data_IF_691414457134
#
_entry.id   IF_691414457134
#
_cell.length_a   1.000
_cell.length_b   1.000
_cell.length_c   1.000
_cell.angle_alpha   90.00
_cell.angle_beta   90.00
_cell.angle_gamma   90.00
#
_symmetry.space_group_name_H-M   'P 1'
#
loop_
_entity.id
_entity.type
_entity.pdbx_description
1 polymer ?
#
# COMPACT_ATOMS: atom_id res chain seq x y z
N UNK A 1 7.11 2.14 -33.74
CA UNK A 1 5.74 2.45 -32.91
C UNK A 1 5.45 1.47 -32.16
N UNK A 2 5.66 0.30 -31.49
CA UNK A 2 5.31 -0.75 -30.69
C UNK A 2 6.59 -1.00 -29.37
N UNK A 3 7.38 -0.45 -29.39
CA UNK A 3 8.18 -0.30 -28.56
C UNK A 3 8.41 0.42 -26.61
N UNK A 4 8.21 1.44 -27.10
CA UNK A 4 8.02 2.51 -26.65
C UNK A 4 6.73 2.49 -24.89
N UNK A 5 5.48 1.62 -25.65
CA UNK A 5 4.52 1.73 -24.95
C UNK A 5 4.81 0.27 -23.69
N UNK A 6 5.43 -0.76 -24.44
CA UNK A 6 5.99 -1.98 -23.11
C UNK A 6 7.25 -1.14 -22.65
N UNK A 7 7.75 -0.84 -22.74
CA UNK A 7 8.86 0.15 -21.77
C UNK A 7 8.13 1.09 -20.87
N UNK A 8 6.72 1.69 -21.36
CA UNK A 8 6.28 2.69 -20.82
C UNK A 8 5.10 1.60 -19.19
N UNK A 9 4.56 0.77 -19.97
CA UNK A 9 3.69 -0.38 -19.12
C UNK A 9 5.11 -0.67 -18.05
N UNK A 10 6.24 -1.06 -18.27
CA UNK A 10 7.23 -1.86 -17.49
C UNK A 10 7.85 -0.88 -16.50
N UNK A 11 7.90 0.63 -16.85
CA UNK A 11 8.28 1.56 -16.13
C UNK A 11 6.67 1.88 -14.71
N UNK A 12 5.57 1.83 -15.04
CA UNK A 12 4.66 2.71 -14.50
C UNK A 12 4.23 0.55 -13.38
N UNK A 13 4.97 -0.61 -14.16
CA UNK A 13 4.33 -1.64 -13.36
C UNK A 13 5.63 -1.68 -12.32
N UNK A 14 6.78 -1.32 -12.53
CA UNK A 14 7.89 -1.36 -11.12
C UNK A 14 7.54 -0.26 -10.58
N UNK A 15 7.21 0.72 -10.59
CA UNK A 15 7.10 2.30 -9.77
C UNK A 15 6.26 1.68 -8.83
N UNK A 16 5.06 1.41 -9.29
CA UNK A 16 3.82 1.02 -8.53
C UNK A 16 4.26 -0.47 -7.69
N UNK A 17 5.29 -1.23 -7.89
CA UNK A 17 5.75 -2.27 -6.92
C UNK A 17 6.31 -1.40 -6.32
N UNK A 18 7.48 -0.36 -6.63
CA UNK A 18 8.09 0.21 -5.97
C UNK A 18 7.34 0.95 -4.65
N UNK A 19 6.12 1.77 -5.10
CA UNK A 19 5.50 2.31 -4.00
C UNK A 19 5.02 1.66 -2.82
N UNK A 20 4.48 0.24 -3.43
CA UNK A 20 3.96 -0.45 -2.61
C UNK A 20 4.49 -1.38 -1.57
N UNK A 21 5.54 -1.39 -1.75
CA UNK A 21 6.82 -1.97 -0.79
C UNK A 21 7.53 -0.62 -0.12
N UNK A 22 7.84 0.25 -0.03
CA UNK A 22 8.03 1.36 0.81
C UNK A 22 6.58 1.42 1.65
N UNK A 23 5.63 1.58 0.70
CA UNK A 23 4.11 1.79 1.95
C UNK A 23 3.94 0.79 2.81
N UNK A 24 3.96 -0.51 2.48
CA UNK A 24 3.93 -1.80 3.40
C UNK A 24 5.20 -1.04 4.29
N UNK A 25 6.07 -1.41 4.37
CA UNK A 25 7.52 -0.72 4.88
C UNK A 25 6.94 0.41 6.23
N UNK A 26 6.04 1.34 5.76
CA UNK A 26 5.50 2.70 6.55
C UNK A 26 4.55 1.90 7.47
N UNK A 27 3.03 1.07 6.75
CA UNK A 27 2.52 0.52 7.35
C UNK A 27 2.39 -0.59 8.34
N UNK A 28 3.74 -1.20 8.54
CA UNK A 28 4.13 -2.20 9.20
C UNK A 28 5.31 -1.47 10.42
N UNK A 29 5.45 -0.06 10.25
CA UNK A 29 6.10 0.83 11.21
C UNK A 29 4.71 1.47 12.31
N UNK A 30 3.75 1.83 11.36
CA UNK A 30 2.69 2.25 11.88
C UNK A 30 2.27 1.46 12.73
N UNK A 31 1.77 0.11 12.52
CA UNK A 31 1.22 -0.80 13.26
C UNK A 31 2.43 -1.42 14.75
N UNK A 32 3.22 -0.64 14.43
CA UNK A 32 4.29 -1.33 15.33
C UNK A 32 4.07 -0.43 17.07
N UNK A 33 4.37 -1.27 17.88
CA UNK A 33 3.78 -0.78 19.16
C UNK A 33 5.59 -0.73 20.02
N UNK A 34 6.51 -0.97 19.03
CA UNK A 34 7.43 -0.58 19.48
C UNK A 34 8.35 0.88 19.25
N UNK A 35 9.26 1.37 19.99
CA UNK A 35 9.70 2.62 19.75
C UNK A 35 10.90 2.89 19.22
N UNK A 36 11.34 4.19 18.85
CA UNK A 36 12.46 4.28 18.07
C UNK A 36 12.94 3.91 16.91
N UNK A 37 14.40 3.01 17.04
CA UNK A 37 14.95 2.35 15.81
C UNK A 37 13.98 0.94 15.63
N UNK A 38 13.89 0.32 16.58
CA UNK A 38 12.92 -0.90 16.38
C UNK A 38 12.02 -0.94 15.40
N UNK A 39 10.66 0.23 15.76
CA UNK A 39 9.86 0.47 15.11
C UNK A 39 10.03 1.09 13.55
N UNK A 40 11.18 1.89 13.33
CA UNK A 40 11.47 2.22 12.03
C UNK A 40 12.37 1.15 11.06
N UNK A 41 13.40 0.23 11.93
CA UNK A 41 13.67 -0.58 11.19
C UNK A 41 13.31 -1.39 10.01
N UNK A 42 11.75 -1.92 10.34
CA UNK A 42 11.30 -2.76 9.02
C UNK A 42 10.90 -1.53 7.91
N UNK A 43 10.50 -0.62 7.78
CA UNK A 43 10.54 0.82 7.48
C UNK A 43 11.73 1.02 6.33
N UNK A 44 13.04 0.72 6.60
CA UNK A 44 14.03 0.93 6.41
C UNK A 44 14.59 -0.69 5.33
N UNK A 45 14.38 -1.67 6.47
CA UNK A 45 14.52 -2.38 5.50
C UNK A 45 14.07 -2.71 4.23
N UNK A 46 12.89 -2.58 3.92
CA UNK A 46 11.82 -2.77 2.96
C UNK A 46 12.13 -1.52 1.90
N UNK A 47 12.69 -0.40 2.22
CA UNK A 47 13.21 0.72 1.06
C UNK A 47 14.22 0.01 1.13
N UNK A 48 15.59 -0.21 1.57
CA UNK A 48 16.73 -0.15 1.34
C UNK A 48 16.48 -1.93 0.13
N UNK A 49 15.26 -2.54 0.59
CA UNK A 49 15.69 -4.00 -0.50
C UNK A 49 14.67 -3.11 -1.47
N UNK A 50 13.80 -2.36 -1.66
CA UNK A 50 13.17 -1.85 -2.97
C UNK A 50 14.48 -0.88 -3.57
N UNK A 51 15.16 -0.19 -3.13
CA UNK A 51 15.90 0.53 -3.53
C UNK A 51 16.84 -0.19 -4.45
N UNK A 52 17.55 -1.28 -3.34
CA UNK A 52 18.73 -2.60 -4.32
C UNK A 52 18.08 -2.86 -5.28
N UNK A 53 16.79 -3.37 -5.53
CA UNK A 53 16.09 -4.04 -6.29
C UNK A 53 15.67 -3.02 -7.78
N UNK A 54 15.42 -2.18 -7.61
CA UNK A 54 15.36 -1.49 -8.19
C UNK A 54 16.38 -0.28 -9.05
N UNK A 55 17.53 -0.17 -8.29
CA UNK A 55 18.97 0.23 -8.80
C UNK A 55 19.70 -1.27 -9.42
N UNK A 56 19.42 -2.32 -8.93
CA UNK A 56 20.25 -3.45 -9.75
C UNK A 56 19.33 -3.25 -11.33
N UNK A 57 17.65 -3.33 -11.24
CA UNK A 57 17.28 -3.28 -12.39
C UNK A 57 17.42 -2.21 -13.41
N UNK A 58 17.52 -1.17 -13.11
CA UNK A 58 17.94 -0.15 -14.22
C UNK A 58 19.63 -0.28 -14.48
N UNK A 59 20.39 -0.85 -13.45
CA UNK A 59 21.75 -1.00 -13.93
C UNK A 59 21.57 -1.66 -14.58
N UNK A 60 20.91 -2.85 -15.18
CA UNK A 60 20.31 -3.54 -16.78
C UNK A 60 21.04 -5.20 -16.07
N UNK A 61 20.93 -4.93 -14.87
CA UNK A 61 21.35 -6.42 -13.77
C UNK A 61 19.97 -8.00 -14.71
N UNK A 62 18.89 -7.33 -14.78
CA UNK A 62 18.13 -7.88 -15.38
C UNK A 62 18.58 -8.76 -16.74
N UNK A 63 19.29 -7.59 -17.82
CA UNK A 63 19.92 -7.89 -18.91
C UNK A 63 21.15 -8.88 -18.70
N UNK A 64 21.47 -8.37 -18.02
CA UNK A 64 22.70 -9.16 -17.96
C UNK A 64 22.40 -10.52 -17.34
N UNK A 65 22.05 -10.67 -16.57
CA UNK A 65 20.81 -12.17 -16.06
C UNK A 65 20.63 -12.90 -16.84
N UNK A 66 19.32 -12.23 -17.82
CA UNK A 66 19.02 -13.00 -19.05
C UNK A 66 19.84 -13.43 -20.17
N UNK A 67 20.77 -12.56 -20.27
CA UNK A 67 22.35 -13.28 -21.26
C UNK A 67 22.81 -14.08 -20.83
N UNK A 68 23.06 -14.04 -19.32
CA UNK A 68 23.71 -15.01 -18.70
C UNK A 68 23.15 -16.41 -18.82
N UNK A 69 21.73 -16.51 -18.42
CA UNK A 69 20.43 -17.89 -18.86
C UNK A 69 20.78 -17.53 -20.53
N UNK A 70 20.49 -17.13 -21.32
CA UNK A 70 20.60 -17.53 -22.81
C UNK A 70 21.46 -18.58 -23.08
N UNK A 71 23.03 -17.93 -22.21
CA UNK A 71 24.26 -18.63 -22.34
C UNK A 71 24.45 -20.04 -21.75
N UNK A 72 23.83 -20.33 -20.90
CA UNK A 72 23.42 -21.45 -20.48
C UNK A 72 22.40 -22.72 -20.75
N UNK A 73 21.42 -22.32 -21.25
CA UNK A 73 20.30 -22.61 -22.09
C UNK A 73 20.38 -23.20 -23.14
N UNK A 74 21.75 -22.28 -24.44
CA UNK A 74 22.34 -22.54 -25.30
C UNK A 74 23.22 -23.99 -24.90
N UNK A 75 23.84 -23.21 -23.98
CA UNK A 75 25.04 -25.27 -23.64
C UNK A 75 24.28 -26.27 -23.54
N UNK A 76 23.54 -26.37 -22.54
CA UNK A 76 22.94 -27.26 -22.93
C UNK A 76 22.10 -27.81 -23.51
N UNK A 77 21.88 -27.43 -24.82
CA UNK A 77 21.58 -26.86 -25.88
C UNK A 77 22.35 -28.16 -26.83
N UNK A 78 23.27 -27.41 -26.73
CA UNK A 78 24.47 -27.73 -27.74
C UNK A 78 24.85 -27.27 -28.26
N UNK A 79 24.11 -26.13 -28.88
CA UNK A 79 25.04 -24.70 -29.46
C UNK A 79 26.15 -24.96 -29.87
N UNK A 80 26.68 -24.47 -30.61
CA UNK A 80 28.48 -24.01 -30.86
C UNK A 80 28.24 -22.13 -30.83
N UNK A 81 29.39 -22.53 -30.12
CA UNK A 81 29.74 -20.82 -29.31
C UNK A 81 29.95 -19.48 -30.99
N UNK A 82 29.73 -20.17 -31.93
CA UNK A 82 29.54 -19.77 -32.88
C UNK A 82 28.28 -18.69 -33.15
N UNK A 83 27.29 -19.59 -32.75
CA UNK A 83 26.11 -19.26 -32.85
C UNK A 83 25.16 -18.98 -31.63
N UNK A 84 25.86 -19.41 -30.93
CA UNK A 84 25.58 -18.14 -29.73
C UNK A 84 25.95 -17.34 -29.25
N UNK A 85 27.44 -16.76 -29.31
CA UNK A 85 27.87 -15.52 -29.76
C UNK A 85 27.26 -14.45 -30.79
N UNK A 86 26.37 -15.08 -32.35
CA UNK A 86 25.60 -14.59 -32.51
C UNK A 86 23.75 -14.00 -32.53
N UNK A 87 23.77 -15.18 -31.65
CA UNK A 87 22.43 -15.05 -30.72
C UNK A 87 22.12 -14.14 -29.87
N UNK A 88 23.80 -14.35 -29.06
CA UNK A 88 23.42 -12.96 -27.70
C UNK A 88 22.07 -12.27 -26.99
N UNK A 89 21.42 -13.58 -26.57
CA UNK A 89 20.61 -13.40 -25.45
C UNK A 89 19.04 -13.35 -26.32
N UNK A 90 18.94 -13.42 -27.79
CA UNK A 90 17.90 -13.40 -27.82
C UNK A 90 17.56 -15.02 -28.66
N UNK A 91 18.41 -15.89 -28.57
CA UNK A 91 17.61 -17.20 -28.80
C UNK A 91 16.34 -17.18 -27.91
N UNK A 92 14.93 -17.64 -28.90
CA UNK A 92 13.47 -18.00 -28.32
C UNK A 92 14.04 -19.71 -27.58
N UNK A 93 13.46 -19.82 -26.22
CA UNK A 93 13.37 -20.60 -25.52
C UNK A 93 12.76 -20.87 -24.79
N UNK A 94 11.94 -21.87 -23.75
CA UNK A 94 11.10 -21.76 -22.52
C UNK A 94 11.84 -21.17 -21.37
N UNK A 95 13.16 -21.14 -21.11
CA UNK A 95 13.78 -20.28 -20.31
C UNK A 95 13.48 -18.86 -20.42
N UNK A 96 13.94 -18.56 -21.95
CA UNK A 96 13.62 -16.76 -22.26
C UNK A 96 12.20 -16.65 -22.27
N UNK A 97 11.38 -17.03 -22.73
CA UNK A 97 9.57 -17.05 -23.08
C UNK A 97 9.30 -17.12 -21.38
N UNK A 98 9.45 -17.74 -20.81
CA UNK A 98 9.44 -17.95 -19.19
C UNK A 98 9.92 -16.87 -18.49
N UNK A 99 11.15 -16.07 -19.12
CA UNK A 99 11.33 -15.04 -18.23
C UNK A 99 10.33 -13.74 -18.30
N UNK A 100 10.19 -13.75 -19.61
CA UNK A 100 9.26 -13.06 -20.64
C UNK A 100 7.97 -13.15 -20.00
N UNK A 101 7.12 -13.71 -19.44
CA UNK A 101 6.53 -14.15 -19.25
C UNK A 101 6.14 -14.08 -17.22
N UNK A 102 7.79 -14.24 -16.44
CA UNK A 102 8.03 -14.21 -14.99
C UNK A 102 7.27 -12.88 -14.97
N UNK A 103 7.71 -11.81 -16.10
CA UNK A 103 7.00 -10.09 -15.80
C UNK A 103 5.81 -10.41 -14.79
N UNK A 104 4.51 -11.19 -15.63
CA UNK A 104 3.31 -11.32 -15.37
C UNK A 104 3.14 -11.79 -14.66
N UNK A 105 3.85 -12.60 -13.90
CA UNK A 105 3.28 -13.83 -13.26
C UNK A 105 3.90 -12.99 -11.63
N UNK A 106 5.26 -12.80 -11.61
CA UNK A 106 5.24 -11.65 -10.73
C UNK A 106 4.61 -10.40 -10.32
N UNK A 107 4.23 -9.53 -11.14
CA UNK A 107 3.08 -8.59 -11.68
C UNK A 107 1.53 -9.25 -10.96
N UNK A 108 1.51 -10.13 -11.05
CA UNK A 108 -0.04 -10.96 -10.71
C UNK A 108 0.27 -11.39 -9.51
N UNK A 109 1.19 -11.73 -9.01
CA UNK A 109 1.46 -11.85 -7.24
C UNK A 109 1.12 -10.73 -6.71
N UNK A 110 2.60 -9.25 -7.26
CA UNK A 110 2.07 -8.27 -6.43
C UNK A 110 0.81 -7.48 -6.49
N UNK A 111 0.16 -7.77 -7.52
CA UNK A 111 -1.10 -6.95 -7.30
C UNK A 111 -2.03 -7.75 -6.15
N UNK A 112 -1.75 -9.50 -5.96
CA UNK A 112 -2.28 -9.89 -5.14
C UNK A 112 -2.23 -9.63 -3.73
N UNK A 113 -0.63 -9.26 -3.16
CA UNK A 113 -0.48 -8.78 -2.22
C UNK A 113 -0.79 -7.54 -2.08
N UNK A 114 -0.91 -6.62 -2.88
CA UNK A 114 -1.57 -5.50 -2.66
C UNK A 114 -2.81 -5.14 -2.42
N UNK A 115 -3.52 -6.13 -2.99
CA UNK A 115 -4.84 -5.97 -2.81
C UNK A 115 -5.24 -6.93 -0.83
N UNK A 116 -4.76 -7.95 -0.99
CA UNK A 116 -4.66 -8.13 0.55
C UNK A 116 -4.47 -7.09 1.77
N UNK A 117 -3.15 -6.67 1.28
CA UNK A 117 -2.57 -5.61 2.13
C UNK A 117 -3.86 -4.14 2.32
N UNK A 118 -4.04 -3.86 0.92
CA UNK A 118 -5.17 -2.74 1.07
C UNK A 118 -6.19 -3.49 1.79
N UNK A 119 -7.04 -4.83 1.64
CA UNK A 119 -8.07 -4.93 2.80
C UNK A 119 -7.43 -4.97 3.90
N UNK A 120 -6.24 -5.42 4.64
CA UNK A 120 -6.24 -5.24 6.17
C UNK A 120 -5.37 -4.10 6.87
N UNK A 121 -5.19 -2.85 5.67
CA UNK A 121 -5.25 -1.55 6.22
C UNK A 121 -6.66 -1.38 6.60
N UNK A 122 -7.38 -1.49 5.40
CA UNK A 122 -8.86 -0.87 5.80
C UNK A 122 -9.59 -1.66 6.22
N UNK A 123 -9.23 -3.11 7.08
CA UNK A 123 -9.79 -3.44 8.40
C UNK A 123 -8.93 -3.49 9.65
N UNK A 124 -7.99 -2.52 9.78
CA UNK A 124 -7.55 -2.02 11.00
C UNK A 124 -7.67 0.02 10.94
N UNK A 125 -8.14 0.45 9.86
CA UNK A 125 -8.60 1.64 9.58
C UNK A 125 -9.83 1.71 10.67
N UNK A 126 -10.66 1.19 10.16
CA UNK A 126 -12.49 0.87 10.56
C UNK A 126 -12.37 0.03 12.04
N UNK A 127 -11.57 -1.30 12.62
CA UNK A 127 -11.16 -1.85 13.83
C UNK A 127 -11.21 -0.01 14.67
N UNK A 128 -9.97 0.48 14.71
CA UNK A 128 -9.59 2.05 15.35
C UNK A 128 -10.71 2.57 15.39
N UNK A 129 -11.23 2.99 13.75
CA UNK A 129 -12.75 4.33 14.31
C UNK A 129 -13.64 3.42 15.04
N UNK A 130 -14.20 1.96 15.11
CA UNK A 130 -15.17 1.79 15.64
C UNK A 130 -14.65 1.42 17.19
N UNK A 131 -13.12 0.97 17.72
CA UNK A 131 -13.10 1.24 19.13
C UNK A 131 -12.78 2.31 19.40
N UNK A 132 -12.48 3.66 18.96
CA UNK A 132 -11.86 4.67 18.82
C UNK A 132 -13.71 5.89 19.44
N UNK A 133 -14.71 5.67 18.39
CA UNK A 133 -15.79 6.43 17.81
C UNK A 133 -16.71 5.81 18.78
N UNK A 134 -16.50 4.28 20.06
CA UNK A 134 -17.52 3.86 20.38
C UNK A 134 -17.72 4.10 21.95
N UNK A 135 -16.46 4.77 22.26
CA UNK A 135 -16.06 5.89 23.39
C UNK A 135 -16.71 7.10 23.24
N UNK A 136 -17.06 7.40 22.58
CA UNK A 136 -17.61 9.25 22.44
C UNK A 136 -18.76 9.00 22.77
N UNK A 137 -19.34 10.68 23.13
CA UNK A 137 -20.76 10.60 23.59
C UNK A 137 -21.26 10.78 22.43
N UNK A 138 -23.28 10.61 22.66
CA UNK A 138 -24.00 10.49 21.41
C UNK A 138 -24.19 11.83 20.69
N UNK A 139 -23.54 12.94 20.95
CA UNK A 139 -23.80 14.02 20.70
C UNK A 139 -22.33 14.22 19.02
N UNK A 140 -21.70 13.41 19.51
CA UNK A 140 -20.37 13.14 18.52
C UNK A 140 -20.70 12.23 17.98
N UNK A 141 -20.85 11.12 18.16
CA UNK A 141 -21.00 9.55 18.10
C UNK A 141 -22.21 9.15 18.06
N UNK A 142 -23.23 9.33 17.08
CA UNK A 142 -24.86 8.50 17.52
C UNK A 142 -24.73 7.44 17.35
N UNK A 143 -25.40 6.17 18.04
CA UNK A 143 -25.65 4.81 17.75
C UNK A 143 -25.84 4.30 16.72
N UNK A 144 -27.32 5.11 15.60
CA UNK A 144 -27.06 4.48 14.75
C UNK A 144 -25.94 4.90 13.57
N UNK A 145 -24.99 6.22 13.87
CA UNK A 145 -24.13 6.00 13.04
C UNK A 145 -23.00 4.82 13.20
N UNK A 146 -22.62 4.98 14.65
CA UNK A 146 -21.75 3.46 15.04
C UNK A 146 -21.78 2.00 14.41
N UNK A 147 -23.63 2.00 14.38
CA UNK A 147 -24.03 0.70 13.49
C UNK A 147 -23.69 0.73 12.13
N UNK A 148 -23.99 1.96 11.39
CA UNK A 148 -23.64 2.17 9.84
C UNK A 148 -21.61 1.67 9.92
N UNK A 149 -20.91 2.59 10.71
CA UNK A 149 -19.55 2.17 10.84
C UNK A 149 -19.38 0.82 10.53
N UNK A 150 -20.01 0.10 11.85
CA UNK A 150 -19.53 -1.27 11.57
C UNK A 150 -19.65 -1.90 10.31
N UNK A 151 -20.55 -1.84 9.88
CA UNK A 151 -21.50 -2.32 8.30
C UNK A 151 -19.92 -1.64 6.95
N UNK A 152 -19.41 -0.95 7.39
CA UNK A 152 -18.38 -0.09 6.24
C UNK A 152 -17.76 -1.15 5.45
N UNK A 153 -17.83 -1.21 4.35
CA UNK A 153 -17.21 -2.22 2.84
C UNK A 153 -16.06 -1.79 2.37
N UNK A 154 -15.03 -2.64 2.06
CA UNK A 154 -13.80 -1.96 1.50
C UNK A 154 -14.45 -1.04 0.15
N UNK A 155 -13.48 0.37 0.43
CA UNK A 155 -13.70 1.17 -0.15
C UNK A 155 -15.01 2.33 -0.15
N UNK A 156 -15.93 1.91 0.40
CA UNK A 156 -17.28 2.31 0.76
C UNK A 156 -17.33 2.97 2.03
N UNK A 157 -17.33 4.47 2.29
CA UNK A 157 -17.73 5.50 3.73
C UNK A 157 -19.02 5.01 3.81
N UNK A 158 -19.80 5.55 4.70
CA UNK A 158 -20.77 5.21 5.19
C UNK A 158 -21.10 6.98 4.90
N UNK A 159 -22.85 7.38 4.49
CA UNK A 159 -23.07 8.58 4.51
C UNK A 159 -24.47 8.52 5.46
N UNK A 160 -24.80 9.51 5.57
CA UNK A 160 -26.04 10.13 6.55
C UNK A 160 -27.00 10.70 5.89
N UNK A 161 -28.18 9.77 5.97
CA UNK A 161 -29.16 10.06 4.95
C UNK A 161 -30.14 11.85 5.14
N UNK A 162 -29.73 11.46 6.40
CA UNK A 162 -30.52 12.80 7.24
C UNK A 162 -29.76 14.19 7.21
N UNK A 163 -28.53 14.12 6.37
CA UNK A 163 -28.10 15.51 5.86
C UNK A 163 -27.72 15.32 4.70
N UNK A 164 -27.72 16.95 4.09
CA UNK A 164 -27.22 16.81 3.23
C UNK A 164 -25.57 16.34 2.24
N UNK A 165 -25.53 15.79 1.41
CA UNK A 165 -24.17 15.08 1.09
C UNK A 165 -22.99 15.81 1.28
N UNK A 166 -23.00 17.02 1.16
CA UNK A 166 -21.94 17.58 1.57
C UNK A 166 -21.34 18.45 3.34
N UNK A 167 -22.64 18.08 3.85
CA UNK A 167 -22.53 18.06 5.11
C UNK A 167 -21.67 16.50 5.93
N UNK A 168 -22.64 15.53 5.56
CA UNK A 168 -22.66 13.64 5.32
C UNK A 168 -21.31 13.66 5.38
N UNK A 169 -20.61 13.92 4.20
CA UNK A 169 -19.15 14.02 3.76
C UNK A 169 -17.86 14.41 4.98
N UNK A 170 -18.87 15.91 5.50
CA UNK A 170 -17.71 16.41 6.09
C UNK A 170 -17.68 15.41 7.54
N UNK A 171 -18.68 15.27 8.26
CA UNK A 171 -19.21 14.32 9.36
C UNK A 171 -18.42 13.48 9.52
N UNK A 172 -18.15 12.51 8.21
CA UNK A 172 -17.80 11.25 8.82
C UNK A 172 -16.29 11.41 8.21
N UNK A 173 -15.60 12.64 7.42
CA UNK A 173 -14.25 12.61 7.74
C UNK A 173 -13.58 13.44 9.21
N UNK A 174 -14.47 14.11 9.77
CA UNK A 174 -14.02 14.33 11.09
C UNK A 174 -14.28 13.63 12.26
N UNK A 175 -15.16 12.94 11.83
CA UNK A 175 -15.19 11.54 13.15
C UNK A 175 -13.84 10.85 12.76
N UNK A 176 -13.79 10.31 11.52
CA UNK A 176 -12.52 9.08 10.85
C UNK A 176 -11.59 10.15 11.66
N UNK A 177 -11.35 11.44 11.49
CA UNK A 177 -9.73 11.90 11.85
C UNK A 177 -10.24 12.19 13.36
N UNK A 178 -10.95 12.45 13.96
CA UNK A 178 -11.29 12.26 15.58
C UNK A 178 -10.46 11.11 15.83
N UNK A 179 -10.92 9.87 15.36
CA UNK A 179 -10.44 8.55 15.65
C UNK A 179 -9.20 8.24 15.58
N UNK A 180 -8.72 8.78 14.41
CA UNK A 180 -7.04 8.65 14.35
C UNK A 180 -6.45 9.64 15.13
N UNK A 181 -6.56 10.38 15.61
CA UNK A 181 -5.84 11.60 16.76
C UNK A 181 -6.22 11.29 18.13
N UNK A 182 -7.25 10.62 18.93
CA UNK A 182 -7.33 10.00 19.79
C UNK A 182 -6.44 8.28 19.71
N UNK A 183 -6.72 7.63 18.40
CA UNK A 183 -5.58 6.52 18.69
C UNK A 183 -4.23 7.14 18.72
N UNK A 184 -3.66 8.20 18.10
CA UNK A 184 -2.45 8.39 18.25
C UNK A 184 -1.97 8.77 19.64
N UNK A 185 -3.18 9.61 20.26
CA UNK A 185 -2.58 10.37 21.80
C UNK A 185 -2.52 9.16 22.82
N UNK A 186 -3.20 7.81 22.69
CA UNK A 186 -2.84 6.82 23.40
C UNK A 186 -1.92 6.31 23.30
N UNK A 187 -1.56 6.12 22.08
CA UNK A 187 -0.39 5.42 21.43
C UNK A 187 0.33 6.00 22.07
N UNK A 188 0.82 7.44 21.92
CA UNK A 188 1.72 8.51 22.92
C UNK A 188 1.56 8.64 24.35
N UNK A 189 0.65 7.86 24.95
CA UNK A 189 0.59 8.09 26.36
C UNK A 189 -0.19 8.90 26.95
N UNK A 190 -0.98 10.51 26.00
CA UNK A 190 -1.30 11.42 26.55
C UNK A 190 -2.84 11.10 26.48
N UNK A 191 -3.33 11.93 27.41
CA UNK A 191 -4.56 12.13 27.71
C UNK A 191 -5.59 12.93 26.69
N UNK A 192 -6.78 12.43 26.61
CA UNK A 192 -7.50 13.30 25.19
C UNK A 192 -8.07 14.77 25.54
N UNK A 193 -7.83 15.06 26.77
CA UNK A 193 -8.21 15.86 27.10
C UNK A 193 -7.69 17.38 26.77
N UNK A 194 -6.06 16.79 27.05
CA UNK A 194 -4.81 17.42 26.59
C UNK A 194 -4.74 17.83 24.98
N UNK A 195 -5.07 17.16 24.47
CA UNK A 195 -4.88 16.86 22.89
C UNK A 195 -6.07 18.30 22.19
N UNK A 196 -5.30 18.89 21.65
CA UNK A 196 -6.16 20.09 21.15
C UNK A 196 -6.86 19.73 20.06
N UNK A 197 -6.21 18.74 18.85
CA UNK A 197 -6.89 18.52 17.86
C UNK A 197 -8.05 17.25 18.05
N UNK A 198 -8.72 17.13 19.00
CA UNK A 198 -9.57 16.06 19.35
C UNK A 198 -10.68 17.01 19.96
N UNK A 199 -10.31 18.07 20.71
CA UNK A 199 -11.44 19.11 21.14
C UNK A 199 -11.85 19.54 20.34
N UNK A 200 -11.14 20.30 19.22
CA UNK A 200 -11.42 20.77 17.67
C UNK A 200 -12.69 20.09 17.21
N UNK A 201 -12.06 18.98 16.87
CA UNK A 201 -12.73 18.53 16.18
C UNK A 201 -14.28 17.69 16.83
N UNK A 202 -14.01 17.41 17.61
CA UNK A 202 -15.50 17.32 18.59
C UNK A 202 -16.48 18.28 18.29
N UNK A 203 -15.99 19.66 18.54
CA UNK A 203 -16.48 21.16 18.52
C UNK A 203 -16.54 21.29 16.71
N UNK A 204 -16.17 20.88 15.99
CA UNK A 204 -16.63 21.14 14.40
C UNK A 204 -17.77 19.96 13.65
N UNK A 205 -17.77 18.63 14.71
CA UNK A 205 -18.84 17.60 14.43
C UNK A 205 -20.09 18.41 15.19
N UNK A 206 -20.14 19.03 16.14
CA UNK A 206 -21.08 19.31 16.91
C UNK A 206 -22.02 20.87 15.97
N UNK A 207 -20.98 21.61 15.44
CA UNK A 207 -21.11 22.64 14.63
C UNK A 207 -22.00 22.10 13.27
N UNK A 208 -21.65 21.42 12.74
CA UNK A 208 -22.19 20.87 11.23
C UNK A 208 -22.94 19.82 11.73
N UNK A 209 -24.00 19.45 12.91
CA UNK A 209 -24.95 19.03 13.41
C UNK A 209 -26.01 19.81 13.29
N UNK A 210 -25.69 21.09 13.75
CA UNK A 210 -26.41 22.44 14.04
C UNK A 210 -25.96 23.72 12.92
N UNK A 211 -25.67 23.48 11.95
CA UNK A 211 -26.17 23.92 10.78
C UNK A 211 -26.82 23.42 9.35
#
# INVERSE_FOLDING_TARGET
YLHSTRFGLWGFGGHLVWSAFVGLGIGFAAESTKHGWAKWSRAVYFYLISAVSHSLYDLGLSGLGMTLISFVEAAIRGMDADTMMETLGTAPGPLNDGMRYGVYVWTIVLIIVMIVQVRRSFRLENTIQVEELSTEEPVVMREEELARLNTEKLFSKRTYTEYPKKVSNKLVLYQNLLAMQKHTARQEGRALDDVEPVATLRQAIQSLRNA
#
